data_IF_940669245799
#
_entry.id   IF_940669245799
#
_cell.length_a   1.000
_cell.length_b   1.000
_cell.length_c   1.000
_cell.angle_alpha   90.00
_cell.angle_beta   90.00
_cell.angle_gamma   90.00
#
_symmetry.space_group_name_H-M   'P 1'
#
loop_
_entity.id
_entity.type
_entity.pdbx_description
1 polymer ?
#
# COMPACT_ATOMS: atom_id res chain seq x y z
N UNK A 1 -14.54 53.67 38.61
CA UNK A 1 -13.29 53.09 37.62
C UNK A 1 -14.01 51.89 37.61
N UNK A 2 -15.18 51.41 37.01
CA UNK A 2 -15.71 50.23 36.34
C UNK A 2 -15.50 49.99 35.18
N UNK A 3 -14.18 50.00 34.22
CA UNK A 3 -14.24 49.97 32.91
C UNK A 3 -13.45 48.01 32.74
N UNK A 4 -13.41 47.52 33.46
CA UNK A 4 -13.18 45.81 32.93
C UNK A 4 -14.10 44.97 33.05
N UNK A 5 -15.36 45.41 33.06
CA UNK A 5 -17.11 44.18 33.30
C UNK A 5 -17.30 44.09 31.97
N UNK A 6 -17.28 45.39 30.78
CA UNK A 6 -17.71 45.22 29.47
C UNK A 6 -16.69 44.47 28.65
N UNK A 7 -15.00 44.43 28.67
CA UNK A 7 -14.32 44.09 27.85
C UNK A 7 -14.35 42.78 28.25
N UNK A 8 -14.39 41.77 29.60
CA UNK A 8 -14.60 41.17 29.96
C UNK A 8 -15.91 39.85 29.49
N UNK A 9 -17.12 40.85 29.24
CA UNK A 9 -18.13 40.11 28.14
C UNK A 9 -17.67 40.36 27.09
N UNK A 10 -17.22 41.64 26.68
CA UNK A 10 -17.26 40.89 24.92
C UNK A 10 -15.81 39.86 24.48
N UNK A 11 -14.50 39.86 25.12
CA UNK A 11 -13.70 38.99 25.52
C UNK A 11 -14.53 37.09 25.34
N UNK A 12 -15.28 37.19 26.36
CA UNK A 12 -15.81 35.62 26.30
C UNK A 12 -16.72 35.00 25.52
N UNK A 13 -17.32 36.47 24.84
CA UNK A 13 -18.06 36.31 23.29
C UNK A 13 -17.24 35.68 22.26
N UNK A 14 -16.20 36.81 21.87
CA UNK A 14 -15.16 36.26 21.30
C UNK A 14 -14.75 35.18 21.33
N UNK A 15 -14.13 34.32 22.03
CA UNK A 15 -13.92 33.58 22.48
C UNK A 15 -14.72 32.19 22.49
N UNK A 16 -15.88 32.26 22.82
CA UNK A 16 -17.09 31.55 22.37
C UNK A 16 -17.41 31.06 20.72
N UNK A 17 -17.35 32.64 19.94
CA UNK A 17 -17.20 32.73 19.33
C UNK A 17 -16.07 32.52 17.71
N UNK A 18 -14.51 32.22 18.71
CA UNK A 18 -13.91 31.26 17.94
C UNK A 18 -13.63 30.18 18.08
N UNK A 19 -14.38 29.63 19.45
CA UNK A 19 -14.26 28.41 19.46
C UNK A 19 -15.44 27.43 18.95
N UNK A 20 -16.42 27.91 18.44
CA UNK A 20 -17.53 27.50 17.36
C UNK A 20 -17.23 27.82 15.76
N UNK A 21 -15.75 28.33 15.50
CA UNK A 21 -15.77 28.24 14.54
C UNK A 21 -14.36 27.26 14.09
N UNK A 22 -13.79 27.13 15.26
CA UNK A 22 -12.46 26.02 15.14
C UNK A 22 -13.25 24.49 15.10
N UNK A 23 -14.57 24.29 15.78
CA UNK A 23 -15.25 23.39 15.43
C UNK A 23 -16.07 22.89 14.24
N UNK A 24 -16.54 24.23 13.38
CA UNK A 24 -17.35 24.36 12.26
C UNK A 24 -16.12 24.19 11.34
N UNK A 25 -14.92 24.13 11.38
CA UNK A 25 -13.98 23.58 10.35
C UNK A 25 -14.11 22.28 9.94
N UNK A 26 -14.26 22.02 8.82
CA UNK A 26 -13.72 20.50 8.07
C UNK A 26 -13.16 19.77 8.62
N UNK A 27 -12.97 19.01 9.10
CA UNK A 27 -11.57 17.83 9.08
C UNK A 27 -11.51 17.52 7.56
N UNK A 28 -10.53 18.01 6.64
CA UNK A 28 -10.39 17.55 5.51
C UNK A 28 -9.53 15.74 5.80
N UNK A 29 -9.65 14.60 5.84
CA UNK A 29 -9.12 13.92 6.01
C UNK A 29 -8.17 13.59 4.97
N UNK A 30 -7.08 13.21 4.30
CA UNK A 30 -6.26 13.05 2.81
C UNK A 30 -6.95 11.32 3.23
N UNK A 31 -7.22 10.86 2.03
CA UNK A 31 -7.66 9.17 2.02
C UNK A 31 -7.62 8.90 0.52
N UNK A 32 -7.24 7.80 0.15
CA UNK A 32 -7.09 7.10 -1.44
C UNK A 32 -6.45 5.78 -0.91
N UNK A 33 -6.07 5.33 -2.33
CA UNK A 33 -6.29 3.71 -2.51
C UNK A 33 -4.85 3.83 -3.47
N UNK A 34 -3.84 3.30 -3.61
CA UNK A 34 -2.84 2.51 -3.71
C UNK A 34 -2.88 1.03 -4.69
N UNK A 35 -3.02 1.29 -5.87
CA UNK A 35 -3.51 0.12 -7.17
C UNK A 35 -2.52 -0.65 -7.80
N UNK A 36 -2.08 -1.37 -7.82
CA UNK A 36 -1.39 -2.60 -8.30
C UNK A 36 -1.69 -3.32 -9.36
N UNK A 37 -1.90 -3.67 -10.50
CA UNK A 37 -2.56 -4.48 -11.44
C UNK A 37 -1.30 -5.34 -11.80
N UNK A 38 -0.91 -6.79 -11.70
CA UNK A 38 -0.13 -7.77 -12.18
C UNK A 38 -0.51 -7.89 -13.71
N UNK A 39 0.17 -7.94 -14.38
CA UNK A 39 -0.07 -8.27 -15.91
C UNK A 39 0.32 -9.56 -16.54
N UNK A 40 1.48 -9.62 -15.90
CA UNK A 40 2.19 -11.21 -16.43
C UNK A 40 3.44 -11.35 -15.29
N UNK A 41 3.52 -12.83 -15.50
CA UNK A 41 5.43 -12.99 -14.99
C UNK A 41 5.74 -14.49 -15.55
N UNK A 42 6.67 -14.25 -16.11
CA UNK A 42 7.41 -15.13 -17.01
C UNK A 42 8.97 -16.06 -16.01
N UNK A 43 8.38 -17.24 -15.89
CA UNK A 43 9.51 -17.77 -15.17
C UNK A 43 9.87 -18.87 -16.15
N UNK A 44 10.60 -18.74 -17.56
CA UNK A 44 10.62 -20.19 -18.58
C UNK A 44 10.86 -21.68 -17.32
N UNK A 45 12.30 -21.07 -16.86
CA UNK A 45 12.79 -22.23 -16.68
C UNK A 45 12.34 -23.06 -15.54
N UNK A 46 11.33 -22.38 -14.51
CA UNK A 46 10.88 -22.74 -13.33
C UNK A 46 11.40 -22.81 -12.23
N UNK A 47 12.41 -21.80 -11.96
CA UNK A 47 13.16 -21.82 -10.84
C UNK A 47 13.35 -20.44 -9.82
N UNK A 48 14.08 -20.85 -9.18
CA UNK A 48 13.93 -19.94 -8.13
C UNK A 48 14.95 -19.02 -8.18
N UNK A 49 15.11 -18.09 -6.83
CA UNK A 49 16.37 -16.81 -7.05
C UNK A 49 17.49 -17.57 -6.75
N UNK A 50 17.86 -18.57 -6.23
CA UNK A 50 18.97 -19.69 -5.74
C UNK A 50 19.37 -20.33 -7.13
N UNK A 51 18.32 -20.10 -8.05
CA UNK A 51 18.71 -21.42 -9.01
C UNK A 51 18.03 -22.64 -8.85
N UNK A 52 17.45 -22.77 -8.00
CA UNK A 52 16.84 -24.67 -7.62
C UNK A 52 15.53 -24.19 -8.21
N UNK A 53 15.11 -26.03 -8.51
CA UNK A 53 13.60 -25.50 -8.79
C UNK A 53 12.70 -25.22 -8.05
N UNK A 54 11.25 -24.93 -8.33
CA UNK A 54 10.41 -24.46 -7.70
C UNK A 54 9.71 -25.54 -6.40
N UNK A 55 10.00 -26.74 -6.71
CA UNK A 55 9.40 -28.14 -6.15
C UNK A 55 10.80 -28.75 -5.85
N UNK A 56 10.70 -30.04 -5.17
CA UNK A 56 12.43 -30.94 -5.08
C UNK A 56 12.28 -31.54 -6.01
N UNK A 57 13.10 -31.06 -7.27
CA UNK A 57 13.62 -31.86 -8.30
C UNK A 57 14.85 -31.12 -9.01
N UNK A 58 15.43 -31.73 -10.20
CA UNK A 58 17.15 -31.65 -11.04
C UNK A 58 16.33 -30.11 -11.60
N UNK A 59 17.41 -29.64 -11.82
CA UNK A 59 17.63 -28.41 -12.91
C UNK A 59 18.25 -29.58 -13.70
N UNK A 60 17.35 -29.77 -15.25
CA UNK A 60 18.19 -29.71 -16.17
C UNK A 60 18.40 -28.97 -17.49
N UNK A 61 19.26 -28.94 -18.47
CA UNK A 61 19.66 -27.92 -19.24
C UNK A 61 18.17 -27.00 -19.68
N UNK A 62 17.34 -28.12 -19.68
CA UNK A 62 15.67 -27.67 -20.31
C UNK A 62 15.29 -26.91 -19.65
N UNK A 63 15.14 -26.97 -17.81
CA UNK A 63 14.50 -26.33 -17.46
C UNK A 63 14.37 -27.07 -16.06
N UNK A 64 13.41 -27.12 -15.30
CA UNK A 64 12.65 -27.32 -14.55
C UNK A 64 11.52 -28.35 -14.53
N UNK A 65 11.03 -29.58 -14.42
CA UNK A 65 10.05 -30.23 -15.01
C UNK A 65 9.02 -30.02 -14.43
N UNK A 66 8.87 -29.94 -13.19
CA UNK A 66 7.38 -29.26 -12.59
C UNK A 66 6.99 -27.69 -12.56
N UNK A 67 6.02 -27.32 -12.59
CA UNK A 67 5.66 -25.78 -12.95
C UNK A 67 5.73 -25.08 -11.32
N UNK A 68 6.16 -24.02 -11.05
CA UNK A 68 5.61 -23.08 -10.07
C UNK A 68 4.27 -22.98 -9.66
N UNK A 69 3.81 -22.92 -8.24
CA UNK A 69 3.08 -22.05 -8.29
C UNK A 69 3.32 -20.68 -7.87
N UNK A 70 2.91 -19.74 -8.71
CA UNK A 70 3.42 -18.54 -8.33
C UNK A 70 2.72 -17.84 -7.58
N UNK A 71 2.85 -16.69 -6.80
CA UNK A 71 2.13 -15.64 -6.49
C UNK A 71 2.58 -14.40 -5.79
N UNK A 72 2.28 -13.16 -5.97
CA UNK A 72 2.94 -12.52 -5.47
C UNK A 72 2.89 -11.51 -3.86
N UNK A 73 3.60 -10.93 -3.69
CA UNK A 73 3.73 -10.30 -2.27
C UNK A 73 4.30 -8.97 -2.49
N UNK A 74 3.41 -8.12 -2.04
CA UNK A 74 3.36 -6.66 -2.13
C UNK A 74 3.69 -6.20 -0.62
N UNK A 75 4.81 -4.88 -0.45
CA UNK A 75 5.18 -4.26 0.97
C UNK A 75 5.29 -3.44 0.06
N UNK A 76 4.27 -2.23 0.60
CA UNK A 76 4.36 -0.27 0.10
C UNK A 76 5.03 0.12 1.54
N UNK A 77 6.30 0.85 1.45
CA UNK A 77 6.33 1.62 2.32
C UNK A 77 7.19 2.99 1.96
N UNK A 78 7.45 4.18 2.72
CA UNK A 78 8.25 5.36 2.56
C UNK A 78 9.51 5.08 1.76
N UNK A 79 9.95 6.40 1.02
CA UNK A 79 10.68 6.47 -0.02
C UNK A 79 11.74 6.45 0.92
N UNK A 80 12.74 6.08 0.18
CA UNK A 80 14.02 5.36 0.77
C UNK A 80 15.16 6.32 -0.14
N UNK A 81 16.24 6.89 0.30
CA UNK A 81 17.41 6.94 -0.44
C UNK A 81 18.09 5.83 -0.89
N UNK A 82 18.59 4.69 -0.08
CA UNK A 82 19.21 3.48 -0.16
C UNK A 82 17.68 2.32 0.07
N UNK A 83 17.61 1.88 -1.25
CA UNK A 83 16.14 0.83 -0.47
C UNK A 83 17.05 -0.40 0.52
N UNK A 84 16.60 -1.08 1.27
CA UNK A 84 16.63 -2.11 1.80
C UNK A 84 15.43 -3.19 2.34
N UNK A 85 15.91 -4.15 1.57
CA UNK A 85 14.65 -5.67 2.00
C UNK A 85 13.67 -5.45 3.32
N UNK A 86 14.39 -5.06 4.42
CA UNK A 86 14.32 -5.18 5.47
C UNK A 86 13.06 -3.96 6.07
N UNK A 87 12.84 -4.30 7.59
CA UNK A 87 11.61 -3.00 7.69
C UNK A 87 10.16 -3.54 7.47
N UNK A 88 9.44 -2.41 7.81
CA UNK A 88 8.09 -2.74 7.90
C UNK A 88 7.16 -2.27 6.78
N UNK A 89 5.83 -2.77 6.38
CA UNK A 89 5.32 -2.19 5.08
C UNK A 89 4.42 -1.33 5.94
N UNK A 90 4.29 0.08 5.77
CA UNK A 90 4.50 0.95 6.93
C UNK A 90 3.11 1.99 5.70
N UNK A 91 3.13 1.61 5.06
CA UNK A 91 1.71 1.84 3.75
C UNK A 91 1.13 0.92 3.62
N UNK A 92 1.20 -0.32 4.14
CA UNK A 92 0.32 -1.84 3.50
C UNK A 92 1.11 -3.05 3.00
N UNK A 93 0.60 -4.00 3.20
CA UNK A 93 0.82 -5.47 2.21
C UNK A 93 -0.15 -6.00 1.81
N UNK A 94 0.25 -6.82 0.88
CA UNK A 94 -1.03 -7.61 0.18
C UNK A 94 -0.19 -9.35 0.16
N UNK A 95 -0.64 -10.02 -0.21
CA UNK A 95 -0.24 -11.02 -0.50
C UNK A 95 -1.62 -12.14 -1.43
N UNK A 96 -1.37 -12.25 -2.66
CA UNK A 96 -1.91 -13.19 -3.51
C UNK A 96 -2.16 -14.26 -2.96
N UNK A 97 -3.43 -15.28 -3.86
CA UNK A 97 -3.73 -16.58 -3.92
C UNK A 97 -2.45 -16.69 -5.21
N UNK A 98 -2.61 -17.92 -5.56
CA UNK A 98 -1.78 -18.44 -6.68
C UNK A 98 -2.68 -17.76 -7.71
N UNK A 99 -1.78 -17.30 -8.46
CA UNK A 99 -1.71 -16.31 -9.87
C UNK A 99 -1.93 -17.11 -10.96
N UNK A 100 -0.91 -18.27 -10.98
CA UNK A 100 -0.41 -19.08 -12.00
C UNK A 100 0.89 -19.87 -11.93
N UNK A 101 0.91 -20.67 -12.93
CA UNK A 101 1.98 -21.40 -13.15
C UNK A 101 3.64 -20.60 -13.23
N UNK A 102 4.62 -21.19 -14.02
CA UNK A 102 5.74 -20.74 -14.54
C UNK A 102 5.29 -19.21 -15.40
N UNK A 103 4.64 -19.44 -16.17
CA UNK A 103 4.21 -18.13 -17.49
C UNK A 103 2.87 -18.08 -17.24
N UNK A 104 2.26 -16.83 -16.60
CA UNK A 104 0.83 -16.61 -16.82
C UNK A 104 0.88 -14.85 -17.47
N UNK A 105 -0.31 -14.65 -17.96
CA UNK A 105 -0.61 -13.59 -18.62
C UNK A 105 -2.60 -13.19 -18.25
N UNK A 106 -2.54 -12.03 -17.63
CA UNK A 106 -3.68 -11.44 -17.20
C UNK A 106 -4.03 -10.21 -17.96
N UNK A 107 -5.11 -10.06 -18.31
CA UNK A 107 -6.20 -8.73 -19.05
C UNK A 107 -5.98 -7.86 -18.13
N UNK A 108 -5.50 -6.72 -18.71
CA UNK A 108 -6.00 -5.03 -17.91
C UNK A 108 -7.16 -5.47 -16.85
N UNK A 109 -7.58 -4.93 -15.61
CA UNK A 109 -8.31 -4.71 -14.88
C UNK A 109 -9.03 -6.51 -14.31
N UNK A 110 -8.48 -7.21 -14.43
CA UNK A 110 -8.43 -8.77 -13.62
C UNK A 110 -8.40 -8.28 -12.29
N UNK A 111 -10.01 -8.46 -11.93
CA UNK A 111 -10.28 -8.43 -10.18
C UNK A 111 -9.05 -9.67 -9.50
N UNK A 112 -8.64 -10.84 -9.77
CA UNK A 112 -7.94 -11.67 -9.04
C UNK A 112 -6.20 -10.89 -9.41
N UNK A 113 -5.99 -9.94 -10.07
CA UNK A 113 -4.54 -9.29 -10.51
C UNK A 113 -4.89 -7.90 -9.74
N UNK A 114 -5.88 -7.62 -9.34
CA UNK A 114 -6.18 -5.88 -8.96
C UNK A 114 -5.79 -5.59 -7.36
N UNK A 115 -4.08 -5.42 -6.83
CA UNK A 115 -4.21 -4.91 -5.42
C UNK A 115 -4.68 -4.02 -4.95
N UNK A 116 -4.73 -3.65 -4.14
CA UNK A 116 -5.67 -2.57 -3.73
C UNK A 116 -4.90 -2.36 -1.77
N UNK A 117 -4.30 -1.38 -2.21
CA UNK A 117 -3.97 -0.56 -0.76
C UNK A 117 -4.58 0.95 -0.50
N UNK A 118 -5.75 0.51 0.74
CA UNK A 118 -5.98 1.77 1.13
C UNK A 118 -5.50 2.63 2.03
N UNK A 119 -5.37 4.08 1.83
CA UNK A 119 -4.25 4.83 3.10
C UNK A 119 -5.98 5.82 3.35
N UNK A 120 -5.22 6.36 4.83
CA UNK A 120 -5.68 7.88 5.24
C UNK A 120 -4.30 8.50 5.77
N UNK A 121 -3.76 9.02 5.31
CA UNK A 121 -2.89 9.57 5.15
C UNK A 121 -2.50 10.56 4.15
N UNK A 122 -2.00 11.39 3.97
CA UNK A 122 -1.72 12.71 2.62
C UNK A 122 -0.58 11.66 2.12
N UNK A 123 -0.73 11.28 0.56
CA UNK A 123 0.54 11.21 -0.84
C UNK A 123 0.87 12.32 -0.82
N UNK A 124 2.46 12.49 -0.65
CA UNK A 124 2.93 13.41 -0.66
C UNK A 124 4.28 12.74 -1.21
#
# INVERSE_FOLDING_TARGET
>A
MCRLQIDCRLLKFFLRLLLLLMMAVPQTKASGVFQLQIESVRNIRGETASGNCCDEGLVTPDGCKDPCETFVRVCLKEFMDRVTMDGYCTFGNYTTDVLGENEFKYPLNSPDTLIQLPFDFAWL
#
